data_IF_985802358280
#
_entry.id   IF_985802358280
#
_cell.length_a   1.000
_cell.length_b   1.000
_cell.length_c   1.000
_cell.angle_alpha   90.00
_cell.angle_beta   90.00
_cell.angle_gamma   90.00
#
_symmetry.space_group_name_H-M   'P 1'
#
loop_
_entity.id
_entity.type
_entity.pdbx_description
1 polymer ?
#
# COMPACT_ATOMS: atom_id res chain seq x y z
N UNK A 1 11.28 20.76 -5.79
CA UNK A 1 10.35 19.51 -5.30
C UNK A 1 10.86 19.15 -4.09
N UNK A 2 9.99 18.36 -3.52
CA UNK A 2 9.96 17.41 -2.30
C UNK A 2 11.02 16.86 -2.61
N UNK A 3 11.47 16.24 -3.62
CA UNK A 3 13.06 15.17 -3.78
C UNK A 3 14.35 15.88 -3.51
N UNK A 4 14.45 17.39 -3.30
CA UNK A 4 15.34 18.51 -3.26
C UNK A 4 15.69 18.78 -2.05
N UNK A 5 15.00 17.91 -0.78
CA UNK A 5 14.92 18.60 0.90
C UNK A 5 16.11 17.35 1.13
N UNK A 6 16.44 16.31 0.36
CA UNK A 6 17.53 15.44 0.29
C UNK A 6 17.51 15.15 1.61
N UNK A 7 16.73 14.33 2.04
CA UNK A 7 16.36 14.17 3.21
C UNK A 7 17.21 12.13 3.33
N UNK A 8 17.96 11.47 2.67
CA UNK A 8 19.00 10.36 2.47
C UNK A 8 17.80 9.33 2.52
N UNK A 9 16.28 9.57 2.55
CA UNK A 9 15.30 8.22 2.33
C UNK A 9 14.33 8.31 1.71
N UNK A 10 13.90 7.51 1.19
CA UNK A 10 12.97 6.72 0.06
C UNK A 10 11.56 7.71 0.04
N UNK A 11 10.76 8.32 -0.76
CA UNK A 11 9.69 9.28 -0.88
C UNK A 11 8.94 7.86 -1.50
N UNK A 12 7.52 8.38 -0.43
CA UNK A 12 6.31 7.88 -1.11
C UNK A 12 5.02 8.50 -1.26
N UNK A 13 4.15 8.09 -2.27
CA UNK A 13 3.07 8.79 -3.02
C UNK A 13 1.83 7.77 -2.80
N UNK A 14 0.79 7.86 -2.17
CA UNK A 14 -0.43 6.93 -1.77
C UNK A 14 -1.26 7.20 -3.14
N UNK A 15 -1.58 6.10 -3.68
CA UNK A 15 -2.53 6.11 -4.58
C UNK A 15 -2.30 7.21 -6.28
N UNK A 16 -1.15 6.99 -5.88
CA UNK A 16 -0.31 8.18 -7.56
C UNK A 16 0.10 7.45 -8.22
N UNK A 17 -0.78 6.50 -9.41
CA UNK A 17 0.01 5.36 -10.39
C UNK A 17 0.53 5.96 -11.50
N UNK A 18 0.74 7.43 -11.67
CA UNK A 18 2.02 8.17 -12.39
C UNK A 18 3.00 8.96 -11.40
N UNK A 19 2.95 8.42 -10.42
CA UNK A 19 4.16 8.62 -9.40
C UNK A 19 5.40 9.17 -10.28
N UNK A 20 6.43 9.76 -9.68
CA UNK A 20 7.45 9.82 -10.68
C UNK A 20 8.62 8.91 -10.14
N UNK A 21 9.57 9.14 -10.97
CA UNK A 21 10.73 7.68 -10.43
C UNK A 21 11.47 7.82 -9.22
N UNK A 22 11.55 8.54 -9.06
CA UNK A 22 12.35 8.98 -7.61
C UNK A 22 11.32 8.78 -6.46
N UNK A 23 9.80 8.31 -6.88
CA UNK A 23 9.22 8.63 -5.36
C UNK A 23 8.15 6.69 -5.97
N UNK A 24 8.20 6.39 -4.75
CA UNK A 24 7.52 5.22 -4.70
C UNK A 24 5.43 5.05 -4.58
N UNK A 25 5.10 4.70 -5.79
CA UNK A 25 3.53 4.89 -5.60
C UNK A 25 3.37 3.78 -4.64
N UNK A 26 2.22 3.60 -4.11
CA UNK A 26 1.87 2.70 -2.87
C UNK A 26 -0.07 2.87 -2.95
N UNK A 27 -0.40 1.62 -1.98
CA UNK A 27 -1.67 1.11 -2.15
C UNK A 27 -2.68 1.88 -0.82
N UNK A 28 -3.56 2.07 -0.77
CA UNK A 28 -4.37 2.19 0.32
C UNK A 28 -6.23 1.37 0.37
N UNK A 29 -6.31 0.84 1.48
CA UNK A 29 -7.81 0.58 1.06
C UNK A 29 -8.03 -0.83 1.85
N UNK A 30 -9.44 -1.73 2.12
CA UNK A 30 -9.22 -2.32 2.63
C UNK A 30 -8.47 -3.76 1.96
N UNK A 31 -7.91 -4.21 0.64
CA UNK A 31 -7.30 -4.71 -0.15
C UNK A 31 -6.53 -4.49 -0.73
N UNK A 32 -5.27 -4.58 -1.15
CA UNK A 32 -4.52 -4.27 -1.84
C UNK A 32 -3.83 -5.41 -2.37
N UNK A 33 -4.05 -6.28 -2.45
CA UNK A 33 -3.45 -7.86 -2.52
C UNK A 33 -3.03 -7.83 -4.12
N UNK A 34 -3.76 -6.86 -4.94
CA UNK A 34 -3.60 -7.11 -6.34
C UNK A 34 -2.81 -5.61 -6.93
N UNK A 35 -2.58 -5.17 -6.09
CA UNK A 35 -1.70 -3.78 -6.42
C UNK A 35 -0.05 -3.78 -7.04
N UNK A 36 -0.02 -3.58 -8.09
CA UNK A 36 1.39 -3.46 -8.58
C UNK A 36 1.86 -1.85 -8.76
N UNK A 37 3.36 -1.81 -8.07
CA UNK A 37 4.01 -0.69 -8.15
C UNK A 37 4.08 -0.44 -9.87
N UNK A 38 4.51 1.09 -9.88
CA UNK A 38 4.38 1.65 -11.40
C UNK A 38 5.66 1.15 -12.05
N UNK A 39 6.43 1.08 -11.71
CA UNK A 39 7.89 0.53 -12.35
C UNK A 39 8.31 -0.74 -11.46
N UNK A 40 8.88 -1.92 -12.41
CA UNK A 40 9.51 -3.29 -11.77
C UNK A 40 10.50 -3.29 -10.33
N UNK A 41 11.05 -2.21 -10.49
CA UNK A 41 12.00 -1.84 -9.95
C UNK A 41 11.73 -1.42 -8.24
N UNK A 42 10.50 -1.15 -8.22
CA UNK A 42 10.15 -0.50 -7.37
C UNK A 42 9.24 -1.64 -6.16
N UNK A 43 9.08 -1.30 -4.87
CA UNK A 43 8.93 -2.21 -4.14
C UNK A 43 7.25 -1.82 -3.78
N UNK A 44 6.01 -3.44 -3.60
CA UNK A 44 4.90 -2.86 -3.41
C UNK A 44 4.77 -2.72 -1.57
N UNK A 45 3.88 -1.41 -1.57
CA UNK A 45 3.69 -0.98 -0.36
C UNK A 45 1.91 -0.31 0.06
N UNK A 46 1.96 -1.14 1.07
CA UNK A 46 0.13 -1.41 1.63
C UNK A 46 0.46 -0.08 2.76
N UNK A 47 0.16 1.44 2.66
CA UNK A 47 0.78 2.16 3.69
C UNK A 47 -0.73 2.42 4.37
N UNK A 48 -1.82 2.20 3.91
CA UNK A 48 -3.13 2.48 4.37
C UNK A 48 -3.70 1.11 4.48
N UNK A 49 -3.71 0.29 5.92
CA UNK A 49 -4.72 -0.91 5.76
C UNK A 49 -5.66 -0.93 6.48
N UNK A 50 -6.93 -0.12 5.64
CA UNK A 50 -8.20 0.39 6.63
C UNK A 50 -8.50 -0.83 7.85
N UNK A 51 -8.02 -0.36 8.81
CA UNK A 51 -8.60 -1.35 10.17
C UNK A 51 -10.19 -1.02 10.35
N UNK A 52 -10.67 -0.56 9.84
CA UNK A 52 -12.24 0.20 10.56
C UNK A 52 -12.72 1.45 9.67
N UNK A 53 -13.80 2.17 9.90
CA UNK A 53 -13.38 2.96 9.61
C UNK A 53 -14.04 4.58 10.06
N UNK A 54 -14.36 5.54 9.28
CA UNK A 54 -14.27 6.48 10.97
C UNK A 54 -15.41 6.55 11.20
N UNK A 55 -15.88 7.29 12.35
CA UNK A 55 -17.45 7.20 12.66
C UNK A 55 -18.21 8.79 12.70
N UNK A 56 -18.80 9.25 11.88
CA UNK A 56 -19.51 10.61 11.65
C UNK A 56 -20.50 11.31 12.56
N UNK A 57 -20.97 11.88 13.05
CA UNK A 57 -21.81 12.71 13.68
C UNK A 57 -23.49 11.91 13.74
N UNK A 58 -23.93 11.21 14.53
CA UNK A 58 -24.89 10.60 14.29
C UNK A 58 -25.50 9.42 13.19
N UNK A 59 -24.08 9.26 12.71
CA UNK A 59 -23.59 7.84 11.88
C UNK A 59 -23.55 6.51 12.80
N UNK A 60 -23.18 5.33 12.07
CA UNK A 60 -23.40 4.08 12.73
C UNK A 60 -21.71 3.94 12.87
N UNK A 61 -21.44 2.81 14.19
CA UNK A 61 -20.06 2.57 14.46
C UNK A 61 -19.82 1.46 13.64
N UNK A 62 -19.03 1.69 12.44
CA UNK A 62 -17.82 0.77 11.52
C UNK A 62 -17.05 0.12 12.19
N UNK A 63 -17.03 -1.01 12.43
CA UNK A 63 -16.09 -2.26 12.55
C UNK A 63 -15.65 -2.84 11.14
N UNK A 64 -14.40 -3.68 11.68
CA UNK A 64 -14.14 -4.38 10.35
C UNK A 64 -13.26 -5.75 11.11
N UNK A 65 -13.88 -6.72 10.89
CA UNK A 65 -13.74 -8.14 11.65
C UNK A 65 -11.82 -8.41 11.79
N UNK A 66 -11.37 -8.92 12.69
CA UNK A 66 -10.25 -9.13 12.72
C UNK A 66 -9.91 -10.17 12.01
N UNK A 67 -10.23 -11.10 11.64
CA UNK A 67 -10.30 -12.28 10.75
C UNK A 67 -9.70 -11.86 8.91
N UNK A 68 -11.37 -10.90 8.78
CA UNK A 68 -10.77 -10.04 7.91
C UNK A 68 -9.84 -9.41 7.00
N UNK A 69 -9.02 -8.77 8.66
CA UNK A 69 -7.87 -7.95 8.38
C UNK A 69 -6.25 -8.55 8.18
N UNK A 70 -6.54 -10.07 9.60
CA UNK A 70 -5.28 -11.08 8.90
C UNK A 70 -5.25 -11.81 7.42
N UNK A 71 -6.56 -12.11 6.96
CA UNK A 71 -6.53 -12.87 5.75
C UNK A 71 -6.31 -11.56 4.56
N UNK A 72 -6.70 -10.43 4.62
CA UNK A 72 -6.26 -9.26 3.43
C UNK A 72 -4.70 -9.25 4.13
N UNK A 73 -4.01 -9.08 4.86
CA UNK A 73 -2.79 -8.61 5.19
C UNK A 73 -2.13 -10.00 5.05
N UNK A 74 -2.18 -11.40 5.51
CA UNK A 74 -1.60 -12.29 4.89
C UNK A 74 -1.26 -12.58 3.47
N UNK A 75 -3.07 -12.38 2.76
CA UNK A 75 -2.61 -11.95 1.13
C UNK A 75 -1.95 -11.40 0.83
N UNK A 76 -2.32 -10.48 1.05
CA UNK A 76 -0.94 -9.21 0.24
C UNK A 76 0.62 -9.82 0.64
N UNK A 77 0.81 -10.15 1.74
CA UNK A 77 2.82 -10.49 1.90
C UNK A 77 2.61 -11.50 1.05
N UNK A 78 2.18 -12.42 0.75
CA UNK A 78 1.84 -13.44 -0.39
C UNK A 78 2.55 -13.02 -1.73
N UNK A 79 1.51 -12.58 -1.87
CA UNK A 79 1.57 -12.15 -3.45
C UNK A 79 2.58 -11.08 -3.51
N UNK A 80 3.18 -10.09 -2.47
CA UNK A 80 4.16 -9.39 -2.55
C UNK A 80 5.29 -10.47 -2.70
N UNK A 81 5.41 -11.41 -1.59
CA UNK A 81 7.28 -12.43 -2.11
C UNK A 81 6.75 -12.80 -3.59
N UNK A 82 5.75 -13.09 -4.00
CA UNK A 82 5.43 -14.15 -5.22
C UNK A 82 5.99 -12.99 -6.38
N UNK A 83 5.47 -12.19 -6.95
CA UNK A 83 6.09 -10.71 -7.68
C UNK A 83 7.61 -10.80 -7.55
N UNK A 84 8.22 -10.88 -6.50
CA UNK A 84 9.77 -10.30 -6.04
C UNK A 84 10.45 -11.41 -6.52
N UNK A 85 9.83 -12.64 -6.62
CA UNK A 85 10.80 -14.19 -6.64
C UNK A 85 10.51 -13.57 -8.18
N UNK A 86 9.51 -13.60 -8.95
CA UNK A 86 9.51 -13.10 -10.29
C UNK A 86 10.39 -12.56 -10.97
N UNK A 87 10.96 -11.16 -10.38
CA UNK A 87 11.96 -10.45 -10.86
C UNK A 87 13.35 -10.64 -10.76
N UNK A 88 13.58 -11.98 -9.92
CA UNK A 88 15.38 -12.25 -9.35
C UNK A 88 15.65 -13.34 -10.13
N UNK A 89 14.48 -14.30 -10.49
CA UNK A 89 14.84 -15.45 -11.14
C UNK A 89 14.45 -15.18 -12.86
#
# INVERSE_FOLDING_TARGET
MVVEMETGVPWVMCKEDDAPDLMINTCNGFYCHKFTPNRPYKPMIWTKAWSGWFTEFGGPIHKRPVQDLAFTTARFIKHAMQIRKRIYD
#
